data_IF_921086218261
#
_entry.id   IF_921086218261
#
_cell.length_a   1.000
_cell.length_b   1.000
_cell.length_c   1.000
_cell.angle_alpha   90.00
_cell.angle_beta   90.00
_cell.angle_gamma   90.00
#
_symmetry.space_group_name_H-M   'P 1'
#
loop_
_entity.id
_entity.type
_entity.pdbx_description
1 polymer ?
#
# COMPACT_ATOMS: atom_id res chain seq x y z
N UNK A 1 -7.25 -18.32 -8.19
CA UNK A 1 -7.69 -16.43 -7.95
C UNK A 1 -6.02 -16.19 -7.91
N UNK A 2 -5.99 -15.07 -8.56
CA UNK A 2 -4.48 -14.56 -8.54
C UNK A 2 -4.05 -13.66 -7.38
N UNK A 3 -2.61 -14.09 -6.70
CA UNK A 3 -2.23 -13.91 -5.85
C UNK A 3 -1.57 -12.37 -6.08
N UNK A 4 -1.40 -11.59 -5.05
CA UNK A 4 -1.15 -9.77 -5.55
C UNK A 4 -0.78 -9.54 -3.96
N UNK A 5 0.72 -9.28 -4.05
CA UNK A 5 1.59 -8.45 -2.93
C UNK A 5 1.23 -7.17 -3.07
N UNK A 6 0.48 -6.72 -1.41
CA UNK A 6 0.07 -5.25 -1.23
C UNK A 6 1.14 -4.41 -1.20
N UNK A 7 2.19 -4.88 -1.53
CA UNK A 7 3.16 -3.44 -0.85
C UNK A 7 4.59 -4.16 -0.93
N UNK A 8 5.56 -4.03 -2.14
CA UNK A 8 7.09 -4.25 -2.16
C UNK A 8 7.65 -2.52 -3.14
N UNK A 9 8.85 -2.54 -2.87
CA UNK A 9 9.90 -1.62 -2.40
C UNK A 9 10.73 -1.79 -4.02
N UNK A 10 11.14 -0.93 -5.04
CA UNK A 10 11.54 -1.65 -5.69
C UNK A 10 12.50 -0.42 -6.38
N UNK A 11 14.11 -0.63 -6.79
CA UNK A 11 15.06 0.05 -6.82
C UNK A 11 15.80 0.38 -6.13
N UNK A 12 16.65 1.06 -6.26
CA UNK A 12 18.42 1.54 -5.01
C UNK A 12 18.10 2.48 -4.48
N UNK A 13 18.30 2.14 -2.98
CA UNK A 13 18.18 2.87 -1.91
C UNK A 13 19.63 2.50 -0.83
N UNK A 14 19.60 4.02 -0.03
CA UNK A 14 21.48 3.57 0.77
C UNK A 14 21.30 2.42 1.55
N UNK A 15 20.55 1.14 1.77
CA UNK A 15 20.05 0.50 2.45
C UNK A 15 20.09 -0.61 2.11
N UNK A 16 19.45 -0.68 0.73
CA UNK A 16 19.18 -2.21 -0.14
C UNK A 16 19.40 -1.89 -2.17
N UNK A 17 19.47 -2.40 -2.48
CA UNK A 17 19.36 -2.74 -3.72
C UNK A 17 18.13 -3.73 -4.57
N UNK A 18 16.70 -2.99 -4.62
CA UNK A 18 16.10 -3.88 -5.72
C UNK A 18 15.47 -3.74 -6.36
N UNK A 19 16.37 -4.93 -7.17
CA UNK A 19 16.08 -5.03 -8.67
C UNK A 19 14.78 -5.78 -9.22
N UNK A 20 14.54 -5.41 -10.33
CA UNK A 20 12.82 -6.42 -10.85
C UNK A 20 13.60 -7.47 -11.19
N UNK A 21 14.87 -7.83 -11.38
CA UNK A 21 15.31 -10.09 -10.95
C UNK A 21 14.95 -10.29 -9.79
N UNK A 22 15.47 -9.80 -8.99
CA UNK A 22 15.26 -10.50 -7.71
C UNK A 22 14.26 -10.53 -6.53
N UNK A 23 13.29 -9.24 -6.85
CA UNK A 23 11.64 -9.40 -6.20
C UNK A 23 11.09 -10.35 -7.25
N UNK A 24 11.33 -10.65 -8.47
CA UNK A 24 10.47 -11.40 -9.41
C UNK A 24 10.80 -13.09 -8.77
N UNK A 25 12.04 -12.97 -8.68
CA UNK A 25 12.49 -14.64 -8.56
C UNK A 25 11.84 -14.77 -7.10
N UNK A 26 11.60 -13.83 -5.88
CA UNK A 26 11.29 -13.99 -4.89
C UNK A 26 9.59 -14.17 -4.40
N UNK A 27 9.13 -13.50 -5.53
CA UNK A 27 7.60 -13.84 -6.21
C UNK A 27 7.24 -15.02 -6.24
N UNK A 28 8.20 -15.58 -7.43
CA UNK A 28 8.51 -17.24 -8.14
C UNK A 28 8.23 -18.26 -6.97
N UNK A 29 9.61 -17.97 -5.57
CA UNK A 29 9.65 -19.13 -4.63
C UNK A 29 8.57 -18.82 -3.56
N UNK A 30 7.49 -17.10 -3.52
CA UNK A 30 6.40 -17.26 -2.34
C UNK A 30 5.11 -17.74 -3.23
N UNK A 31 5.19 -18.31 -4.88
CA UNK A 31 4.26 -18.50 -5.48
C UNK A 31 3.15 -17.19 -5.24
N UNK A 32 4.08 -15.55 -5.85
CA UNK A 32 3.30 -14.34 -5.56
C UNK A 32 3.26 -14.35 -7.10
N UNK A 33 2.28 -13.60 -8.05
CA UNK A 33 1.44 -13.69 -9.24
C UNK A 33 2.00 -12.17 -9.33
N UNK A 34 1.39 -11.44 -8.96
CA UNK A 34 1.34 -9.56 -8.72
C UNK A 34 2.27 -8.97 -7.29
N UNK A 35 2.57 -8.17 -8.05
CA UNK A 35 3.25 -7.46 -6.64
C UNK A 35 3.19 -5.65 -7.46
N UNK A 36 2.36 -5.32 -6.26
CA UNK A 36 2.29 -3.27 -6.22
C UNK A 36 3.55 -3.10 -5.72
N UNK A 37 3.80 -2.15 -6.23
CA UNK A 37 5.76 -1.55 -6.54
C UNK A 37 5.49 -0.39 -6.31
N UNK A 38 6.63 0.02 -5.80
CA UNK A 38 6.51 1.97 -5.09
C UNK A 38 8.29 2.06 -4.89
N UNK A 39 8.82 3.40 -5.26
CA UNK A 39 9.96 3.64 -5.27
C UNK A 39 10.45 3.39 -3.77
N UNK A 40 11.83 3.66 -4.01
CA UNK A 40 11.79 3.80 -2.48
C UNK A 40 11.77 5.29 -2.00
N UNK A 41 12.21 5.53 -0.35
CA UNK A 41 12.42 6.84 0.03
C UNK A 41 12.42 7.87 -0.19
N UNK A 42 13.69 7.85 -0.82
CA UNK A 42 13.77 9.24 -1.67
C UNK A 42 13.23 9.72 -2.36
N UNK A 43 12.53 9.04 -3.04
CA UNK A 43 11.34 9.35 -4.31
C UNK A 43 9.98 9.53 -4.03
N UNK A 44 9.89 8.88 -2.62
CA UNK A 44 8.64 9.17 -1.69
C UNK A 44 8.65 10.59 -1.41
N UNK A 45 9.98 11.56 -0.96
CA UNK A 45 10.50 12.39 0.15
C UNK A 45 10.10 13.51 -1.28
N UNK A 46 11.43 13.83 -2.16
CA UNK A 46 11.65 14.58 -3.00
C UNK A 46 11.08 14.31 -4.98
N UNK A 47 11.69 13.39 -5.19
CA UNK A 47 11.85 13.10 -6.39
C UNK A 47 11.04 12.40 -7.06
N UNK A 48 9.83 12.75 -6.78
CA UNK A 48 8.42 12.05 -6.89
C UNK A 48 8.40 11.41 -8.43
N UNK A 49 8.59 12.30 -9.63
CA UNK A 49 8.53 12.27 -10.76
C UNK A 49 9.52 11.07 -11.58
N UNK A 50 10.58 11.26 -11.14
CA UNK A 50 11.64 10.17 -11.35
C UNK A 50 10.89 8.94 -10.37
N UNK A 51 10.85 8.68 -9.17
CA UNK A 51 10.09 7.70 -8.64
C UNK A 51 9.19 6.76 -9.72
N UNK A 52 8.15 7.97 -9.31
CA UNK A 52 6.85 7.33 -10.64
C UNK A 52 7.08 6.95 -11.94
N UNK A 53 8.18 7.63 -12.70
CA UNK A 53 8.58 7.06 -14.47
C UNK A 53 9.15 5.69 -13.85
N UNK A 54 10.20 5.78 -12.59
CA UNK A 54 10.87 4.32 -12.44
C UNK A 54 9.63 2.94 -12.15
N UNK A 55 8.53 3.16 -11.53
CA UNK A 55 7.37 2.27 -11.60
C UNK A 55 6.88 1.78 -12.42
N UNK A 56 6.69 3.13 -13.57
CA UNK A 56 5.71 2.86 -15.32
C UNK A 56 6.85 1.81 -15.89
N UNK A 57 8.40 1.90 -15.77
CA UNK A 57 8.81 1.85 -16.94
C UNK A 57 8.99 -0.01 -16.58
N UNK A 58 8.85 -0.19 -15.22
CA UNK A 58 9.16 -1.53 -14.36
C UNK A 58 7.55 -2.24 -14.77
N UNK A 59 6.18 -1.43 -15.25
CA UNK A 59 5.52 -2.24 -15.10
C UNK A 59 5.28 -2.73 -16.79
N UNK A 60 6.09 -1.91 -17.43
CA UNK A 60 6.17 -2.10 -19.12
C UNK A 60 7.10 -3.04 -19.21
N UNK A 61 7.97 -3.24 -18.43
CA UNK A 61 9.12 -4.42 -18.56
C UNK A 61 8.42 -5.70 -18.42
N UNK A 62 7.30 -5.88 -17.17
CA UNK A 62 6.50 -6.80 -16.32
C UNK A 62 5.06 -6.77 -16.08
N UNK A 63 4.52 -6.37 -17.28
CA UNK A 63 2.91 -5.97 -17.17
C UNK A 63 2.33 -7.03 -16.69
N UNK A 64 2.20 -8.21 -16.47
CA UNK A 64 1.69 -9.29 -15.58
C UNK A 64 2.22 -9.77 -14.46
N UNK A 65 3.44 -9.10 -14.03
CA UNK A 65 3.83 -9.47 -12.62
C UNK A 65 3.73 -7.78 -12.01
N UNK A 66 4.12 -6.54 -11.91
CA UNK A 66 4.09 -5.44 -11.07
C UNK A 66 2.67 -4.43 -11.90
N UNK A 67 1.92 -3.63 -10.32
CA UNK A 67 1.54 -3.08 -10.47
C UNK A 67 1.82 -1.93 -9.84
N UNK A 68 1.87 -0.49 -10.74
CA UNK A 68 2.68 0.78 -10.39
C UNK A 68 1.56 1.39 -9.47
N UNK A 69 2.43 1.46 -8.01
CA UNK A 69 2.11 2.83 -7.63
C UNK A 69 2.44 4.06 -8.67
N UNK A 70 1.94 5.50 -7.48
CA UNK A 70 2.49 6.79 -7.91
C UNK A 70 3.02 6.98 -6.23
N UNK A 71 3.74 8.32 -5.70
CA UNK A 71 3.47 9.29 -5.05
C UNK A 71 3.64 10.66 -5.67
N UNK A 72 3.45 11.47 -4.40
CA UNK A 72 3.40 12.64 -4.76
C UNK A 72 3.58 13.40 -2.90
N UNK A 73 4.45 14.41 -3.25
CA UNK A 73 5.35 14.99 -1.99
C UNK A 73 3.96 16.27 -1.51
N UNK A 74 2.68 16.10 -0.75
CA UNK A 74 1.90 17.12 -0.46
C UNK A 74 2.49 18.60 -0.60
N UNK A 75 3.28 19.09 0.13
CA UNK A 75 4.23 20.30 0.22
C UNK A 75 4.45 20.77 -1.25
N UNK A 76 4.44 19.67 -2.61
CA UNK A 76 4.70 20.55 -3.79
C UNK A 76 3.10 21.23 -4.11
N UNK A 77 1.63 21.14 -3.39
CA UNK A 77 0.64 21.65 -3.74
C UNK A 77 0.03 21.29 -5.21
N UNK A 78 -0.16 22.17 -6.09
CA UNK A 78 -1.03 21.49 -7.39
C UNK A 78 0.17 21.19 -8.34
N UNK A 79 1.41 20.89 -8.23
CA UNK A 79 2.42 20.54 -8.58
C UNK A 79 1.99 18.69 -8.20
N UNK A 80 2.14 18.53 -7.02
CA UNK A 80 1.53 16.88 -6.29
C UNK A 80 0.29 16.32 -7.47
N UNK A 81 -0.61 17.45 -7.38
CA UNK A 81 -1.91 16.92 -7.99
C UNK A 81 -1.58 16.52 -9.20
N UNK A 82 -0.90 17.43 -9.75
CA UNK A 82 -0.72 16.87 -11.56
C UNK A 82 0.25 15.94 -11.51
N UNK A 83 1.29 15.40 -10.87
CA UNK A 83 1.72 14.54 -10.42
C UNK A 83 1.24 13.32 -10.53
N UNK A 84 0.42 13.34 -9.39
CA UNK A 84 -0.94 12.04 -9.50
C UNK A 84 -1.66 11.87 -10.75
N UNK A 85 -2.10 12.63 -11.00
CA UNK A 85 -2.84 12.35 -12.24
C UNK A 85 -2.52 12.13 -13.30
N UNK A 86 -0.70 12.53 -13.89
CA UNK A 86 0.07 11.95 -14.91
C UNK A 86 0.54 10.81 -14.72
N UNK A 87 0.71 10.15 -13.52
CA UNK A 87 1.31 9.13 -13.17
C UNK A 87 0.20 7.96 -13.46
N UNK A 88 -1.21 8.42 -13.07
CA UNK A 88 -2.66 7.81 -13.01
C UNK A 88 -2.49 7.51 -14.55
N UNK A 89 -2.66 8.34 -14.91
CA UNK A 89 -2.80 8.34 -16.88
C UNK A 89 -1.92 7.60 -17.48
N UNK A 90 -0.61 7.49 -16.96
CA UNK A 90 0.32 6.15 -17.22
C UNK A 90 0.72 5.30 -16.90
N UNK A 91 -0.75 4.57 -16.01
CA UNK A 91 -1.13 3.37 -15.58
C UNK A 91 -0.89 3.59 -13.88
N UNK A 92 -0.51 3.88 -13.27
CA UNK A 92 -0.25 4.05 -11.59
C UNK A 92 -1.57 3.40 -11.34
N UNK A 93 -1.55 2.70 -10.30
CA UNK A 93 -3.24 1.87 -9.94
C UNK A 93 -3.19 2.62 -8.04
N UNK A 94 -2.71 2.94 -7.51
CA UNK A 94 -2.33 2.79 -6.33
C UNK A 94 -1.29 4.43 -5.66
N UNK A 95 -1.96 5.23 -4.85
CA UNK A 95 -1.20 6.46 -4.70
C UNK A 95 -0.66 6.07 -2.99
N UNK A 96 0.41 6.26 -3.02
CA UNK A 96 1.05 6.15 -1.94
C UNK A 96 1.65 7.38 -1.03
N UNK A 97 1.49 7.38 0.07
CA UNK A 97 1.86 8.43 1.14
C UNK A 97 2.33 7.93 2.01
N UNK A 98 3.51 8.33 2.65
CA UNK A 98 4.49 8.01 3.64
C UNK A 98 4.43 9.36 4.81
N UNK A 99 3.91 9.48 5.69
CA UNK A 99 3.91 11.07 6.18
C UNK A 99 4.65 11.40 7.21
N UNK A 100 5.58 10.26 7.51
CA UNK A 100 7.40 10.70 8.65
C UNK A 100 8.10 11.01 7.00
N UNK A 101 8.36 10.33 6.00
CA UNK A 101 9.58 10.45 5.22
C UNK A 101 9.31 11.94 4.20
N UNK A 102 8.03 12.08 4.15
CA UNK A 102 7.45 13.05 3.49
C UNK A 102 7.10 14.32 4.16
N UNK A 103 7.04 14.04 5.65
CA UNK A 103 7.34 15.32 6.73
C UNK A 103 6.11 16.53 7.12
N UNK A 104 4.80 15.00 7.14
CA UNK A 104 3.73 15.59 7.05
C UNK A 104 2.58 14.89 8.19
N UNK A 105 1.56 15.06 8.58
CA UNK A 105 0.67 14.12 9.59
C UNK A 105 -0.80 13.65 8.53
N UNK A 106 -1.07 12.23 8.86
CA UNK A 106 -1.64 11.64 7.70
C UNK A 106 -2.57 12.12 7.64
N UNK A 107 -3.66 13.24 8.60
CA UNK A 107 -4.83 14.09 8.16
C UNK A 107 -4.72 15.45 8.27
N UNK A 108 -3.53 15.65 8.39
CA UNK A 108 -3.22 17.38 7.62
C UNK A 108 -3.81 17.60 6.74
N UNK A 109 -4.29 19.01 6.83
CA UNK A 109 -5.47 19.53 5.26
C UNK A 109 -4.25 19.36 4.09
N UNK A 110 -2.82 19.69 4.49
CA UNK A 110 -2.24 19.83 3.00
C UNK A 110 -2.09 18.38 1.97
N UNK A 111 -2.62 17.39 2.48
CA UNK A 111 -3.08 16.28 1.74
C UNK A 111 -4.36 16.08 1.62
N UNK A 112 -5.27 16.65 1.50
CA UNK A 112 -6.58 16.86 0.84
C UNK A 112 -6.87 17.04 -0.67
N UNK A 113 -5.95 17.92 -1.12
CA UNK A 113 -6.20 17.85 -2.39
C UNK A 113 -5.68 16.56 -3.44
N UNK A 114 -4.53 15.46 -2.45
CA UNK A 114 -4.03 14.50 -3.29
C UNK A 114 -5.36 13.06 -3.23
N UNK A 115 -5.91 13.46 -1.97
CA UNK A 115 -7.28 12.79 -1.77
C UNK A 115 -8.53 12.71 -2.92
N UNK A 116 -8.45 14.32 -2.84
CA UNK A 116 -9.51 14.51 -4.03
C UNK A 116 -9.10 13.94 -5.11
N UNK A 117 -7.88 14.20 -5.54
CA UNK A 117 -7.50 13.52 -7.13
C UNK A 117 -7.52 11.95 -7.41
N UNK A 118 -7.45 11.46 -5.94
CA UNK A 118 -7.49 9.99 -5.63
C UNK A 118 -9.03 9.47 -5.89
N UNK A 119 -9.90 10.35 -5.20
CA UNK A 119 -11.23 9.74 -5.37
C UNK A 119 -11.77 10.32 -7.05
N UNK A 120 -11.45 11.15 -7.56
CA UNK A 120 -11.96 11.59 -8.93
C UNK A 120 -11.17 10.70 -9.61
N UNK A 121 -9.99 9.93 -9.70
CA UNK A 121 -9.34 8.87 -10.34
C UNK A 121 -10.08 7.53 -9.99
N UNK A 122 -10.20 7.27 -8.84
CA UNK A 122 -11.01 5.97 -8.00
C UNK A 122 -9.61 5.00 -7.92
N UNK A 123 -9.07 5.39 -7.11
CA UNK A 123 -7.32 4.34 -7.27
C UNK A 123 -7.21 4.73 -5.70
N UNK A 124 -6.90 3.73 -5.17
CA UNK A 124 -7.23 3.59 -3.45
C UNK A 124 -5.81 4.17 -3.45
N UNK A 125 -5.58 4.69 -1.91
CA UNK A 125 -4.43 5.36 -1.12
C UNK A 125 -3.95 4.29 0.05
N UNK A 126 -2.60 4.14 -0.51
CA UNK A 126 -1.59 3.49 0.70
C UNK A 126 -0.92 4.35 1.38
N UNK A 127 -1.37 4.21 3.11
CA UNK A 127 -1.26 5.45 4.03
C UNK A 127 0.42 4.19 5.02
N UNK A 128 1.75 4.64 5.06
CA UNK A 128 2.53 4.40 5.75
C UNK A 128 1.74 4.46 7.10
N UNK A 129 1.79 3.63 8.02
CA UNK A 129 1.53 3.93 9.32
C UNK A 129 2.14 3.12 10.46
N UNK A 130 2.61 3.91 11.62
CA UNK A 130 3.14 3.67 12.95
C UNK A 130 4.07 4.08 13.31
N UNK A 131 3.85 5.26 13.15
CA UNK A 131 5.12 6.41 12.61
C UNK A 131 4.21 7.58 14.10
N UNK A 132 4.77 7.12 15.44
CA UNK A 132 4.21 8.19 16.56
C UNK A 132 4.27 9.87 15.85
N UNK A 133 3.44 10.57 15.78
CA UNK A 133 2.93 11.89 15.38
C UNK A 133 2.73 11.96 14.32
N UNK A 134 2.84 11.41 13.27
CA UNK A 134 2.86 11.56 11.63
C UNK A 134 1.76 10.26 11.37
N UNK A 135 1.45 9.33 11.53
CA UNK A 135 0.36 8.50 11.06
C UNK A 135 -0.26 7.38 11.72
N UNK A 136 -0.99 7.37 12.27
CA UNK A 136 -1.23 6.61 13.70
C UNK A 136 -2.99 6.01 13.05
N UNK A 137 -3.42 4.90 13.33
CA UNK A 137 -4.56 4.47 12.81
C UNK A 137 -5.99 5.28 12.47
N UNK A 138 -5.83 6.12 14.05
CA UNK A 138 -7.17 7.01 14.24
C UNK A 138 -6.73 8.00 13.32
N UNK A 139 -5.62 8.62 12.99
CA UNK A 139 -5.46 9.62 11.61
C UNK A 139 -5.77 9.15 10.18
N UNK A 140 -5.77 7.83 9.79
CA UNK A 140 -6.59 7.13 8.74
C UNK A 140 -8.05 6.94 9.06
N UNK A 141 -8.56 6.88 9.77
CA UNK A 141 -9.99 6.88 10.31
C UNK A 141 -10.92 8.22 9.78
N UNK A 142 -9.56 9.49 10.48
CA UNK A 142 -10.24 10.76 10.37
C UNK A 142 -10.13 10.68 8.49
N UNK A 143 -8.93 11.05 8.02
CA UNK A 143 -9.07 10.43 6.37
C UNK A 143 -10.59 9.74 6.07
N UNK A 144 -10.63 8.41 6.21
CA UNK A 144 -11.29 7.97 5.83
C UNK A 144 -12.74 7.84 5.98
N UNK A 145 -13.23 8.77 6.85
CA UNK A 145 -14.53 9.37 7.42
C UNK A 145 -14.42 10.54 6.37
N UNK A 146 -13.81 11.62 6.09
CA UNK A 146 -13.89 12.41 4.96
C UNK A 146 -14.07 12.06 3.79
N UNK A 147 -13.27 11.31 3.46
CA UNK A 147 -13.08 10.83 1.72
C UNK A 147 -13.70 9.05 1.53
N UNK A 148 -15.10 8.94 2.06
CA UNK A 148 -15.84 7.80 1.76
C UNK A 148 -15.65 7.14 0.46
N UNK A 149 -15.45 7.94 -0.06
CA UNK A 149 -15.20 7.71 -1.71
C UNK A 149 -14.07 6.54 -2.62
N UNK A 150 -12.60 7.16 -1.23
CA UNK A 150 -11.56 7.18 -1.51
C UNK A 150 -10.97 5.59 -0.39
N UNK A 151 -10.60 4.25 -0.71
CA UNK A 151 -10.24 2.74 -0.27
C UNK A 151 -8.76 3.39 0.26
N UNK A 152 -8.60 3.47 1.54
CA UNK A 152 -7.54 3.37 2.66
C UNK A 152 -6.84 1.94 2.93
N UNK A 153 -5.75 1.76 2.35
CA UNK A 153 -5.01 0.79 2.72
C UNK A 153 -3.90 1.39 3.61
N UNK A 154 -4.01 0.74 4.55
CA UNK A 154 -3.38 0.73 6.07
C UNK A 154 -1.81 0.04 6.13
N UNK A 155 -1.23 0.85 5.63
CA UNK A 155 0.00 -0.07 5.27
C UNK A 155 0.58 -0.20 6.91
N UNK A 156 1.39 -1.75 6.86
CA UNK A 156 1.88 -2.16 8.19
C UNK A 156 0.70 -2.11 9.70
N UNK A 157 -0.09 -2.32 9.67
CA UNK A 157 -1.30 -2.30 10.36
C UNK A 157 -0.76 -1.39 11.59
N UNK A 158 -0.32 -0.42 11.50
CA UNK A 158 -0.28 0.54 12.45
C UNK A 158 0.93 0.20 13.71
N UNK A 159 1.97 -0.75 12.53
CA UNK A 159 2.89 -1.22 13.45
C UNK A 159 4.25 -0.19 13.55
N UNK A 160 5.12 -0.25 14.59
CA UNK A 160 5.33 -0.83 15.29
C UNK A 160 4.58 -0.25 17.28
N UNK A 161 3.83 0.76 17.43
CA UNK A 161 3.27 1.34 18.01
C UNK A 161 1.68 1.11 18.81
N UNK A 162 1.24 1.12 17.48
CA UNK A 162 -0.41 1.47 17.47
C UNK A 162 -1.04 0.28 16.99
N UNK A 163 -0.58 -1.12 17.20
CA UNK A 163 -1.08 -2.24 17.18
C UNK A 163 -2.73 -2.18 17.43
N UNK A 164 -2.76 -1.99 18.68
CA UNK A 164 -3.71 -2.61 19.20
C UNK A 164 -5.07 -1.16 18.88
N UNK A 165 -4.55 -0.15 18.01
CA UNK A 165 -5.96 0.50 17.60
C UNK A 165 -6.54 0.31 16.48
N UNK A 166 -5.59 -0.77 15.87
CA UNK A 166 -5.84 -1.36 14.49
C UNK A 166 -7.06 -1.73 14.53
N UNK A 167 -7.89 -2.70 15.32
CA UNK A 167 -8.90 -3.33 14.97
C UNK A 167 -10.11 -2.43 15.23
N UNK A 168 -10.29 -1.58 16.59
CA UNK A 168 -11.24 -0.37 16.58
C UNK A 168 -11.10 0.43 15.54
N UNK A 169 -9.92 0.96 14.60
CA UNK A 169 -10.02 2.01 13.42
C UNK A 169 -10.51 0.94 12.20
N UNK A 170 -9.91 0.03 12.03
CA UNK A 170 -11.27 -0.54 10.89
C UNK A 170 -12.17 -1.01 11.18
N UNK A 171 -13.05 -1.09 12.27
CA UNK A 171 -14.50 -1.61 12.36
C UNK A 171 -14.88 -0.59 12.29
N UNK A 172 -14.67 1.42 12.73
CA UNK A 172 -15.15 2.50 12.40
C UNK A 172 -15.37 2.82 10.80
N UNK A 173 -14.69 2.52 9.98
CA UNK A 173 -14.53 3.04 8.61
C UNK A 173 -14.73 1.92 7.60
N UNK A 174 -15.57 1.57 6.64
CA UNK A 174 -15.94 0.99 6.01
C UNK A 174 -14.71 0.60 4.46
N UNK A 175 -14.32 1.94 4.65
CA UNK A 175 -13.00 2.17 3.69
C UNK A 175 -11.85 1.87 3.71
N UNK A 176 -11.50 1.38 5.05
CA UNK A 176 -10.22 1.25 5.68
C UNK A 176 -9.78 -0.14 5.04
N UNK A 177 -8.88 -1.02 4.61
CA UNK A 177 -7.97 -1.97 4.47
C UNK A 177 -6.76 -1.82 5.31
N UNK A 178 -6.98 -3.22 5.83
CA UNK A 178 -5.55 -3.44 6.64
C UNK A 178 -4.10 -4.38 5.74
N UNK A 179 -2.75 -3.52 5.30
CA UNK A 179 -1.87 -4.38 5.15
C UNK A 179 -1.04 -4.91 5.65
N UNK A 180 -0.86 -5.73 5.56
CA UNK A 180 -0.14 -7.10 6.90
C UNK A 180 1.50 -7.12 6.97
N UNK A 181 2.39 -6.16 5.96
CA UNK A 181 3.61 -6.00 6.65
C UNK A 181 3.71 -5.66 7.91
N UNK A 182 4.84 -6.00 8.02
CA UNK A 182 5.35 -5.52 10.06
C UNK A 182 4.20 -6.03 10.94
N UNK A 183 3.12 -6.50 10.57
CA UNK A 183 2.03 -6.73 11.22
C UNK A 183 2.34 -8.62 11.98
N UNK A 184 2.37 -8.74 13.34
CA UNK A 184 2.53 -10.23 13.61
C UNK A 184 1.30 -11.19 13.28
N UNK A 185 2.03 -12.02 12.36
CA UNK A 185 0.57 -12.82 11.75
C UNK A 185 -0.63 -13.08 12.77
N UNK A 186 -0.45 -13.91 13.68
CA UNK A 186 -1.43 -14.12 14.77
C UNK A 186 -2.49 -12.98 15.38
N UNK A 187 -1.50 -11.80 15.24
CA UNK A 187 -1.99 -10.21 15.31
C UNK A 187 -3.04 -10.00 14.04
N UNK A 188 -2.74 -10.02 12.84
CA UNK A 188 -3.06 -10.10 11.84
C UNK A 188 -4.49 -10.62 11.45
N UNK A 189 -4.60 -12.18 11.84
CA UNK A 189 -5.09 -13.10 11.90
C UNK A 189 -6.50 -12.66 12.77
N UNK A 190 -5.92 -11.86 14.30
CA UNK A 190 -7.18 -10.97 15.15
C UNK A 190 -8.18 -10.30 14.32
N UNK A 191 -7.34 -9.30 13.93
CA UNK A 191 -7.73 -8.34 13.86
C UNK A 191 -8.27 -8.19 12.41
N UNK A 192 -8.46 -9.52 10.99
CA UNK A 192 -9.40 -9.96 10.50
C UNK A 192 -10.49 -10.55 10.92
N UNK A 193 -10.50 -11.23 12.07
CA UNK A 193 -11.77 -11.39 13.23
C UNK A 193 -12.50 -10.95 13.53
N UNK A 194 -11.65 -8.93 13.68
CA UNK A 194 -12.64 -8.06 14.46
C UNK A 194 -13.45 -7.72 13.54
N UNK A 195 -12.57 -6.85 12.40
CA UNK A 195 -12.85 -5.92 11.11
C UNK A 195 -13.24 -6.86 9.92
N UNK A 196 -13.31 -8.02 9.78
CA UNK A 196 -13.51 -8.44 8.78
C UNK A 196 -12.49 -9.46 7.66
N UNK A 197 -12.47 -10.81 7.17
CA UNK A 197 -11.60 -11.05 6.40
C UNK A 197 -11.57 -10.39 5.22
N UNK A 198 -12.75 -9.67 4.69
CA UNK A 198 -12.83 -8.83 3.29
C UNK A 198 -11.75 -7.42 3.23
N UNK A 199 -11.54 -7.03 5.05
CA UNK A 199 -10.68 -6.03 4.72
C UNK A 199 -9.18 -6.15 4.57
N UNK A 200 -8.61 -7.62 4.96
CA UNK A 200 -7.30 -7.83 4.63
C UNK A 200 -6.45 -7.88 3.27
N UNK A 201 -5.33 -7.00 2.93
CA UNK A 201 -3.92 -7.35 2.05
C UNK A 201 -2.85 -7.82 3.03
N UNK A 202 -2.92 -9.22 1.92
CA UNK A 202 -1.39 -9.33 2.04
C UNK A 202 -0.17 -8.82 1.79
N UNK A 203 0.77 -8.16 2.19
CA UNK A 203 1.93 -7.29 2.02
C UNK A 203 3.28 -7.69 2.60
N UNK A 204 4.36 -7.49 1.78
CA UNK A 204 5.68 -8.30 2.68
C UNK A 204 6.40 -7.03 2.63
N UNK A 205 6.46 -5.66 2.08
CA UNK A 205 7.53 -5.16 1.89
C UNK A 205 8.73 -5.53 1.76
N UNK A 206 8.70 -6.17 0.83
CA UNK A 206 10.30 -7.02 0.35
C UNK A 206 10.95 -5.56 -0.74
N UNK A 207 12.27 -5.59 -0.58
CA UNK A 207 13.19 -6.27 0.30
C UNK A 207 13.37 -6.23 1.83
N UNK A 208 12.71 -4.92 1.89
CA UNK A 208 13.21 -4.51 3.72
C UNK A 208 13.12 -6.06 4.74
N UNK A 209 11.86 -6.43 4.07
CA UNK A 209 11.30 -7.98 5.04
C UNK A 209 11.25 -9.06 4.00
N UNK A 210 11.66 -10.31 4.06
CA UNK A 210 11.93 -11.31 2.75
C UNK A 210 10.05 -11.66 2.94
N UNK A 211 10.15 -11.82 1.39
CA UNK A 211 8.61 -12.03 0.25
C UNK A 211 8.08 -13.37 1.25
N UNK A 212 9.38 -14.34 0.85
CA UNK A 212 8.56 -15.45 0.91
C UNK A 212 8.26 -15.99 2.55
N UNK A 213 9.47 -15.68 3.48
CA UNK A 213 8.85 -15.73 4.98
C UNK A 213 7.69 -14.77 5.13
N UNK A 214 7.35 -13.41 5.06
CA UNK A 214 5.51 -13.01 5.37
C UNK A 214 4.77 -13.99 4.59
N UNK A 215 5.07 -14.35 3.48
CA UNK A 215 4.11 -15.00 2.58
C UNK A 215 3.50 -16.15 3.19
N UNK A 216 4.35 -17.11 3.81
CA UNK A 216 4.27 -18.00 4.32
C UNK A 216 3.49 -18.43 5.70
N UNK A 217 4.40 -16.93 6.41
CA UNK A 217 3.81 -16.94 7.90
C UNK A 217 2.03 -16.48 7.58
N UNK A 218 1.89 -15.72 6.48
CA UNK A 218 0.48 -15.19 6.65
C UNK A 218 -0.65 -16.65 6.37
N UNK A 219 0.17 -17.42 5.32
CA UNK A 219 -0.97 -18.40 5.01
C UNK A 219 -1.04 -19.81 5.78
N UNK A 220 0.54 -19.53 7.02
CA UNK A 220 0.16 -20.38 8.15
C UNK A 220 -0.75 -19.96 9.30
N UNK A 221 -1.06 -18.96 9.83
CA UNK A 221 -1.62 -17.92 10.64
C UNK A 221 -3.23 -17.81 10.79
N UNK A 222 -3.32 -17.30 9.10
CA UNK A 222 -4.64 -16.92 8.85
C UNK A 222 -5.39 -18.02 8.55
N UNK A 223 -6.99 -18.40 8.85
CA UNK A 223 -7.75 -19.39 8.13
C UNK A 223 -7.80 -19.53 6.76
N UNK A 224 -8.33 -20.64 5.71
CA UNK A 224 -7.85 -20.92 4.21
C UNK A 224 -8.56 -20.16 3.48
N UNK A 225 -9.90 -19.55 4.02
CA UNK A 225 -10.50 -18.72 3.40
C UNK A 225 -9.84 -17.17 3.36
N UNK A 226 -9.61 -16.19 4.99
CA UNK A 226 -9.63 -15.29 4.82
C UNK A 226 -8.24 -15.07 4.19
N UNK A 227 -7.19 -16.18 4.17
CA UNK A 227 -6.06 -15.96 3.64
C UNK A 227 -6.30 -15.76 2.09
N UNK A 228 -7.34 -16.93 1.60
CA UNK A 228 -7.74 -16.67 -0.03
C UNK A 228 -8.16 -15.27 -0.61
N UNK A 229 -8.70 -14.76 0.28
CA UNK A 229 -9.34 -13.09 0.45
C UNK A 229 -8.25 -12.18 0.27
N UNK A 230 -7.87 -12.26 1.86
CA UNK A 230 -6.16 -11.39 2.12
C UNK A 230 -5.25 -11.59 0.53
N UNK A 231 -4.91 -12.58 0.34
CA UNK A 231 -3.78 -12.84 -0.48
C UNK A 231 -3.82 -12.10 -1.93
N UNK A 232 -5.09 -11.85 -2.31
CA UNK A 232 -5.16 -11.11 -3.81
C UNK A 232 -6.71 -10.86 -3.71
N UNK A 233 -7.93 -11.37 -3.84
CA UNK A 233 -9.02 -10.69 -4.19
C UNK A 233 -9.52 -10.07 -3.60
N UNK A 234 -9.12 -9.19 -2.41
CA UNK A 234 -9.35 -7.78 -1.75
C UNK A 234 -8.99 -6.91 -2.63
N UNK A 235 -8.21 -6.71 -2.92
CA UNK A 235 -6.79 -5.98 -3.62
C UNK A 235 -7.34 -6.23 -4.90
N UNK A 236 -7.31 -6.95 -5.56
CA UNK A 236 -8.06 -7.10 -7.07
C UNK A 236 -9.05 -5.76 -7.31
N UNK A 237 -10.14 -6.69 -6.04
CA UNK A 237 -11.52 -5.71 -6.09
C UNK A 237 -11.12 -4.25 -5.99
N UNK A 238 -9.83 -3.97 -4.78
CA UNK A 238 -9.90 -2.28 -5.02
C UNK A 238 -9.15 -2.14 -6.43
N UNK A 239 -8.68 -2.18 -6.55
CA UNK A 239 -8.13 -2.02 -8.08
C UNK A 239 -8.59 -2.25 -8.91
N UNK A 240 -9.51 -2.76 -8.90
CA UNK A 240 -10.52 -2.98 -10.64
C UNK A 240 -11.71 -1.82 -10.09
N UNK A 241 -11.90 -0.64 -9.53
CA UNK A 241 -12.61 0.29 -9.57
C UNK A 241 -12.61 1.59 -10.49
N UNK A 242 -11.46 1.19 -11.21
CA UNK A 242 -10.73 2.06 -11.73
C UNK A 242 -11.02 1.34 -13.48
N UNK A 243 -11.25 0.07 -13.26
CA UNK A 243 -10.90 -0.57 -14.67
C UNK A 243 -10.39 -1.57 -14.53
N UNK A 244 -10.24 -3.05 -15.28
CA UNK A 244 -9.51 -3.81 -15.50
C UNK A 244 -8.36 -3.48 -15.32
N UNK A 245 -7.46 -4.76 -14.74
CA UNK A 245 -5.90 -4.80 -14.14
C UNK A 245 -4.73 -5.08 -15.41
#
# INVERSE_FOLDING_TARGET
>A
MTTIDGYCTLGVDREYNATESALLAAMDRAGVERAVIAPPDRFLAVDNREGNQCMRDAVRAHPRRFIASCCANPWYGNRAVEEVRRAVEEGARVLVLHPLVQGFQANDELVFPLLEEADQQRIPVYVHTGSPGNSTPWQVVDLALRYPGVDFLMGHCGATDFWNDVPGSAAVAPNIYLESSLARPFQFANYLRIAGAEKGVVGSWAPLNDLEFEWEQMRKFLPAEAFGMAAGANLARLLGKRGAL
#
